data_IF_643668275016
#
_entry.id   IF_643668275016
#
_cell.length_a   1.000
_cell.length_b   1.000
_cell.length_c   1.000
_cell.angle_alpha   90.00
_cell.angle_beta   90.00
_cell.angle_gamma   90.00
#
_symmetry.space_group_name_H-M   'P 1'
#
loop_
_entity.id
_entity.type
_entity.pdbx_description
1 polymer ?
#
# COMPACT_ATOMS: atom_id res chain seq x y z
N UNK A 1 7.45 7.70 2.95
CA UNK A 1 6.73 7.51 3.98
C UNK A 1 7.17 6.24 2.69
N UNK A 2 7.24 4.55 3.06
CA UNK A 2 7.51 3.78 2.58
C UNK A 2 6.37 3.32 2.54
N UNK A 3 5.93 2.26 1.15
CA UNK A 3 4.83 1.11 1.23
C UNK A 3 4.49 0.58 2.65
N UNK A 4 5.62 0.27 3.36
CA UNK A 4 5.30 -0.65 4.68
C UNK A 4 4.52 0.09 5.62
N UNK A 5 5.00 1.43 5.67
CA UNK A 5 4.74 2.71 6.67
C UNK A 5 3.66 3.79 6.11
N UNK A 6 3.01 3.67 5.38
CA UNK A 6 1.52 3.66 4.47
C UNK A 6 0.33 3.94 5.01
N UNK A 7 0.24 2.48 5.34
CA UNK A 7 -1.19 1.67 6.05
C UNK A 7 -1.18 2.52 7.49
N UNK A 8 -0.52 2.08 8.20
CA UNK A 8 -0.81 2.39 9.44
C UNK A 8 -0.98 4.01 9.87
N UNK A 9 0.05 4.85 9.01
CA UNK A 9 -0.80 6.62 8.87
C UNK A 9 -1.92 6.75 8.19
N UNK A 10 -2.06 6.18 7.35
CA UNK A 10 -3.30 5.80 6.64
C UNK A 10 -4.46 5.63 7.70
N UNK A 11 -4.44 4.85 8.34
CA UNK A 11 -5.86 4.18 9.66
C UNK A 11 -5.39 5.08 10.60
N UNK A 12 -4.03 6.06 11.38
CA UNK A 12 -4.13 6.70 12.08
C UNK A 12 -5.30 8.33 10.81
N UNK A 13 -4.94 8.70 10.28
CA UNK A 13 -5.60 9.40 9.74
C UNK A 13 -7.43 9.22 9.45
N UNK A 14 -7.40 8.20 9.28
CA UNK A 14 -9.04 7.60 9.34
C UNK A 14 -9.71 8.18 10.55
N UNK A 15 -8.72 7.59 11.38
CA UNK A 15 -9.25 7.77 13.55
C UNK A 15 -9.66 9.01 13.58
N UNK A 16 -8.70 10.25 12.88
CA UNK A 16 -8.89 11.18 13.04
C UNK A 16 -9.64 12.30 12.23
N UNK A 17 -10.82 11.00 11.29
CA UNK A 17 -11.93 11.39 10.41
C UNK A 17 -11.94 12.06 9.32
N UNK A 18 -10.52 11.70 8.03
CA UNK A 18 -10.04 12.13 7.50
C UNK A 18 -11.03 11.16 6.15
N UNK A 19 -11.78 12.06 5.59
CA UNK A 19 -12.63 11.01 4.27
C UNK A 19 -12.04 9.92 3.54
N UNK A 20 -12.88 9.14 3.64
CA UNK A 20 -12.32 7.63 3.47
C UNK A 20 -11.48 7.88 1.53
N UNK A 21 -11.76 8.76 0.50
CA UNK A 21 -11.40 8.52 -0.73
C UNK A 21 -9.92 9.20 -1.01
N UNK A 22 -9.92 10.30 0.24
CA UNK A 22 -8.48 10.64 0.48
C UNK A 22 -7.76 10.15 1.28
N UNK A 23 -7.79 8.83 1.72
CA UNK A 23 -6.64 8.04 2.35
C UNK A 23 -6.41 7.19 1.92
N UNK A 24 -7.53 6.55 0.67
CA UNK A 24 -6.95 5.18 -0.63
C UNK A 24 -6.25 6.57 -1.32
N UNK A 25 -6.54 7.17 -1.99
CA UNK A 25 -5.55 8.21 -2.48
C UNK A 25 -4.37 8.14 -1.95
N UNK A 26 -4.08 8.92 -0.57
CA UNK A 26 -3.01 8.64 -0.08
C UNK A 26 -1.91 7.76 0.44
N UNK A 27 -2.84 6.50 -0.11
CA UNK A 27 -2.45 5.36 0.50
C UNK A 27 -1.68 4.27 -0.97
N UNK A 28 -2.26 4.73 -1.92
CA UNK A 28 -1.52 4.47 -3.11
C UNK A 28 -0.56 5.42 -3.69
N UNK A 29 -0.20 6.61 -3.77
CA UNK A 29 -0.04 7.70 -3.93
C UNK A 29 1.49 8.21 -3.01
N UNK A 30 1.64 7.63 -1.89
CA UNK A 30 2.83 7.83 -1.20
C UNK A 30 4.14 7.30 -1.52
N UNK A 31 4.03 5.99 -1.91
CA UNK A 31 4.28 4.67 -1.86
C UNK A 31 5.76 5.04 -3.57
N UNK A 32 4.61 5.75 -4.06
CA UNK A 32 5.32 6.40 -5.49
C UNK A 32 5.99 7.67 -5.29
N UNK A 33 5.48 8.45 -4.59
CA UNK A 33 5.97 9.99 -4.23
C UNK A 33 7.70 10.16 -3.28
N UNK A 34 7.94 9.15 -3.35
CA UNK A 34 8.74 8.81 -2.19
C UNK A 34 10.13 9.11 -3.00
N UNK A 35 11.23 10.46 -2.57
CA UNK A 35 12.70 11.00 -3.68
C UNK A 35 13.44 9.42 -3.53
N UNK A 36 13.45 8.68 -2.51
CA UNK A 36 14.31 7.32 -2.96
C UNK A 36 13.96 6.13 -3.53
N UNK A 37 12.81 6.17 -3.83
CA UNK A 37 12.13 5.44 -5.09
C UNK A 37 12.92 6.45 -6.28
N UNK A 38 12.51 7.14 -6.67
CA UNK A 38 12.95 8.50 -7.88
C UNK A 38 14.46 8.45 -7.98
N UNK A 39 15.16 8.42 -7.18
CA UNK A 39 16.75 8.09 -6.66
C UNK A 39 16.59 6.67 -7.21
N UNK A 40 16.34 5.74 -6.59
CA UNK A 40 16.77 4.57 -7.04
C UNK A 40 16.33 4.15 -8.28
N UNK A 41 15.76 4.92 -9.09
CA UNK A 41 15.15 3.97 -10.30
C UNK A 41 15.49 4.47 -11.39
N UNK A 42 16.18 5.96 -11.20
CA UNK A 42 17.26 6.58 -11.81
C UNK A 42 18.23 6.37 -12.02
N UNK A 43 18.98 5.54 -10.98
CA UNK A 43 20.04 5.00 -10.67
C UNK A 43 19.59 3.81 -11.93
N UNK A 44 19.02 2.82 -11.51
CA UNK A 44 18.79 1.59 -12.12
C UNK A 44 19.15 1.76 -13.52
N UNK A 45 17.99 2.39 -14.27
CA UNK A 45 17.42 2.68 -15.71
C UNK A 45 17.88 4.11 -15.84
N UNK A 46 18.65 5.17 -15.54
CA UNK A 46 18.40 6.62 -16.04
C UNK A 46 17.34 6.96 -16.42
N UNK A 47 17.52 7.97 -17.25
CA UNK A 47 16.15 8.81 -17.43
C UNK A 47 15.60 8.09 -18.80
N UNK A 48 14.50 7.31 -19.28
CA UNK A 48 13.96 6.51 -20.28
C UNK A 48 12.70 6.18 -20.22
N UNK A 49 12.05 4.70 -21.02
CA UNK A 49 10.79 4.79 -20.73
C UNK A 49 10.73 4.05 -19.56
N UNK A 50 11.45 3.22 -18.44
CA UNK A 50 11.10 2.28 -17.40
C UNK A 50 10.60 3.39 -16.45
N UNK A 51 11.86 4.27 -16.99
CA UNK A 51 11.52 5.49 -15.52
C UNK A 51 10.16 5.90 -15.78
N UNK A 52 9.78 6.97 -17.09
CA UNK A 52 8.95 8.20 -17.13
C UNK A 52 7.50 6.54 -17.00
N UNK A 53 7.76 5.58 -17.76
CA UNK A 53 6.46 4.53 -17.49
C UNK A 53 5.82 4.23 -16.37
N UNK A 54 7.47 4.49 -15.06
CA UNK A 54 7.05 3.99 -14.14
C UNK A 54 6.30 5.02 -13.36
N UNK A 55 6.55 6.00 -13.42
CA UNK A 55 5.87 7.45 -13.25
C UNK A 55 4.51 7.82 -13.37
N UNK A 56 4.57 7.44 -14.73
CA UNK A 56 3.30 7.74 -15.69
C UNK A 56 2.04 6.57 -15.49
N UNK A 57 2.56 5.98 -14.86
CA UNK A 57 1.35 4.86 -15.02
C UNK A 57 1.11 4.40 -13.38
N UNK A 58 1.89 4.54 -12.72
CA UNK A 58 1.73 4.29 -11.07
C UNK A 58 0.71 5.77 -10.91
N UNK A 59 0.89 6.75 -11.43
CA UNK A 59 0.08 7.97 -11.22
C UNK A 59 -1.12 7.69 -11.90
N UNK A 60 -1.37 7.43 -12.90
CA UNK A 60 -2.88 7.18 -13.81
C UNK A 60 -3.41 6.29 -12.99
N UNK A 61 -3.00 4.90 -12.71
CA UNK A 61 -3.22 3.88 -11.76
C UNK A 61 -4.06 3.89 -10.62
N UNK A 62 -2.79 4.55 -10.25
CA UNK A 62 -3.82 5.15 -8.20
C UNK A 62 -4.92 6.59 -8.71
N UNK A 63 -4.60 7.02 -9.29
CA UNK A 63 -5.62 8.66 -9.61
C UNK A 63 -6.97 7.77 -10.23
N UNK A 64 -6.79 6.79 -10.79
CA UNK A 64 -7.98 6.11 -11.47
C UNK A 64 -8.88 5.21 -10.73
N UNK A 65 -8.30 4.47 -9.49
CA UNK A 65 -8.48 3.42 -8.17
C UNK A 65 -9.25 4.09 -7.84
N UNK A 66 -8.78 5.09 -7.26
CA UNK A 66 -8.95 6.41 -6.35
C UNK A 66 -10.41 6.98 -6.64
N UNK A 67 -10.52 7.17 -7.70
CA UNK A 67 -11.72 8.01 -8.47
C UNK A 67 -13.01 6.99 -8.54
N UNK A 68 -12.52 5.80 -9.03
CA UNK A 68 -13.02 4.38 -9.48
C UNK A 68 -13.71 4.01 -7.77
N UNK A 69 -13.11 3.80 -6.49
CA UNK A 69 -13.61 3.38 -5.14
C UNK A 69 -14.25 4.67 -4.63
N UNK A 70 -13.89 5.85 -5.10
CA UNK A 70 -14.18 7.09 -4.53
C UNK A 70 -15.79 7.24 -4.67
N UNK A 71 -16.07 6.73 -6.31
CA UNK A 71 -17.46 7.01 -6.56
C UNK A 71 -18.37 5.89 -6.32
N UNK A 72 -17.67 4.50 -6.29
CA UNK A 72 -18.97 3.63 -5.97
C UNK A 72 -18.82 3.09 -3.94
N UNK A 73 -17.93 3.86 -3.17
CA UNK A 73 -18.23 3.82 -2.18
C UNK A 73 -19.33 5.03 -1.32
N UNK A 74 -19.94 4.04 -0.76
CA UNK A 74 -20.60 5.15 0.34
C UNK A 74 -20.05 4.85 1.64
N UNK A 75 -19.51 6.05 2.80
CA UNK A 75 -18.66 6.23 3.46
C UNK A 75 -18.83 4.80 4.45
N UNK A 76 -20.06 4.45 5.09
CA UNK A 76 -20.64 3.42 5.75
C UNK A 76 -20.27 1.57 5.55
N UNK A 77 -19.82 1.88 3.85
CA UNK A 77 -19.83 0.51 3.87
C UNK A 77 -18.26 0.15 3.37
N UNK A 78 -17.32 0.93 3.89
CA UNK A 78 -16.25 0.24 3.66
C UNK A 78 -15.00 0.11 4.69
N UNK A 79 -14.84 0.86 5.46
CA UNK A 79 -14.07 0.47 6.48
C UNK A 79 -14.92 -0.72 7.69
N UNK A 80 -13.73 -1.36 7.92
CA UNK A 80 -14.33 -1.98 9.17
C UNK A 80 -15.00 -1.69 10.30
N UNK A 81 -15.99 -1.83 11.19
CA UNK A 81 -16.38 -1.32 12.36
C UNK A 81 -15.56 -1.37 13.32
N UNK A 82 -14.37 -1.97 13.58
CA UNK A 82 -13.12 -2.47 14.35
C UNK A 82 -12.10 -1.34 14.11
N UNK A 83 -11.80 -0.86 12.96
CA UNK A 83 -10.59 0.22 12.44
C UNK A 83 -11.41 1.43 13.10
N UNK A 84 -12.48 1.68 13.64
CA UNK A 84 -12.68 2.98 14.38
C UNK A 84 -13.53 2.68 15.41
N UNK A 85 -13.41 1.32 16.13
CA UNK A 85 -13.94 0.80 17.39
C UNK A 85 -12.82 1.03 18.29
N UNK A 86 -11.46 1.26 18.15
CA UNK A 86 -10.48 1.62 19.03
C UNK A 86 -10.80 2.99 20.50
N UNK A 87 -11.69 2.69 20.93
CA UNK A 87 -12.33 4.12 22.01
C UNK A 87 -13.69 4.20 21.90
N UNK A 88 -14.57 3.15 21.94
CA UNK A 88 -15.99 3.50 22.97
C UNK A 88 -16.00 2.39 23.83
N UNK A 89 -15.98 2.90 24.78
CA UNK A 89 -16.38 2.24 26.02
C UNK A 89 -17.95 2.38 26.22
N UNK A 90 -18.86 1.82 26.02
CA UNK A 90 -20.02 1.91 26.33
C UNK A 90 -20.04 1.87 28.02
N UNK A 91 -20.37 3.14 28.07
CA UNK A 91 -21.40 3.34 29.50
C UNK A 91 -22.74 2.88 28.96
N UNK A 92 -22.67 1.94 29.71
CA UNK A 92 -24.17 1.53 30.60
C UNK A 92 -24.56 2.41 31.62
N UNK A 93 -25.18 3.34 31.62
CA UNK A 93 -25.44 4.10 32.62
C UNK A 93 -26.52 3.60 33.18
N UNK A 94 -26.21 3.36 34.01
CA UNK A 94 -27.42 3.06 35.07
C UNK A 94 -27.77 4.41 36.25
N UNK A 95 -29.07 4.98 36.13
CA UNK A 95 -28.96 6.33 36.36
C UNK A 95 -29.16 6.44 38.42
N UNK A 96 -28.38 6.80 38.71
CA UNK A 96 -28.02 7.55 40.01
C UNK A 96 -26.89 8.24 39.92
N UNK A 97 -26.74 9.88 40.16
CA UNK A 97 -25.96 10.96 41.13
C UNK A 97 -25.45 11.67 40.18
N UNK A 98 -26.12 13.29 40.76
CA UNK A 98 -25.31 14.29 40.60
C UNK A 98 -23.89 15.03 39.23
N UNK A 99 -24.91 15.41 38.68
CA UNK A 99 -24.37 16.13 37.49
C UNK A 99 -23.49 17.45 38.32
N UNK A 100 -21.88 17.44 38.30
CA UNK A 100 -21.00 18.20 38.15
C UNK A 100 -20.45 18.14 36.23
N UNK A 101 -20.21 19.26 36.02
CA UNK A 101 -19.90 19.17 34.27
C UNK A 101 -18.38 19.70 34.26
N UNK A 102 -17.63 18.61 34.75
CA UNK A 102 -16.20 19.75 34.86
C UNK A 102 -15.74 19.14 33.21
N UNK A 103 -15.87 20.30 32.85
CA UNK A 103 -15.09 20.39 30.93
C UNK A 103 -13.86 20.12 31.19
N UNK A 104 -13.11 19.39 30.96
CA UNK A 104 -11.71 18.63 30.93
C UNK A 104 -10.87 19.75 29.74
N UNK A 105 -10.80 20.93 29.98
CA UNK A 105 -9.66 21.87 29.43
C UNK A 105 -8.34 21.30 29.94
N UNK A 106 -7.95 20.33 30.46
CA UNK A 106 -6.40 20.35 30.77
C UNK A 106 -5.62 19.36 29.64
N UNK A 107 -5.85 20.66 28.52
CA UNK A 107 -4.34 20.51 27.27
C UNK A 107 -4.07 21.56 26.96
N UNK A 108 -4.33 22.88 27.37
CA UNK A 108 -3.80 24.18 27.27
C UNK A 108 -2.71 24.04 27.99
N UNK A 109 -1.97 23.15 29.63
CA UNK A 109 -1.19 23.24 30.06
C UNK A 109 0.05 22.39 30.41
N UNK A 110 -0.29 21.42 29.69
CA UNK A 110 0.73 19.67 29.70
C UNK A 110 2.37 20.08 28.74
N UNK A 111 3.16 19.96 30.16
CA UNK A 111 4.95 19.96 30.10
C UNK A 111 5.02 18.91 28.90
N UNK A 112 6.00 19.47 27.68
CA UNK A 112 6.52 19.18 26.56
C UNK A 112 6.61 17.36 26.85
N UNK A 113 6.91 17.25 28.23
CA UNK A 113 7.23 16.09 28.48
C UNK A 113 6.18 14.82 28.80
N UNK A 114 5.63 15.41 29.24
CA UNK A 114 3.67 14.71 29.15
C UNK A 114 3.37 14.55 27.98
N UNK A 115 3.12 15.71 26.89
CA UNK A 115 3.33 15.46 25.73
C UNK A 115 3.98 14.18 24.69
N UNK A 116 4.86 14.75 25.45
CA UNK A 116 6.08 13.57 24.66
C UNK A 116 5.97 11.88 25.28
N UNK A 117 5.52 11.67 26.91
CA UNK A 117 4.83 10.64 27.03
C UNK A 117 3.76 10.07 26.43
N UNK A 118 2.79 10.81 26.18
CA UNK A 118 1.87 10.34 25.81
C UNK A 118 1.66 10.20 24.22
N UNK A 119 2.72 10.82 23.12
CA UNK A 119 2.70 10.39 22.04
C UNK A 119 3.67 9.72 21.91
N UNK A 120 4.57 8.61 22.76
CA UNK A 120 4.79 7.57 22.54
C UNK A 120 4.14 6.20 23.18
N UNK A 121 3.04 6.66 24.13
CA UNK A 121 2.46 5.76 24.49
C UNK A 121 1.18 5.24 23.53
N UNK A 122 0.75 6.25 22.71
CA UNK A 122 -0.04 6.12 21.61
C UNK A 122 0.73 5.49 20.06
N UNK A 123 1.90 5.83 20.08
CA UNK A 123 2.57 5.25 18.97
C UNK A 123 3.28 3.79 19.02
N UNK A 124 3.62 3.45 20.57
CA UNK A 124 3.71 2.18 20.69
C UNK A 124 2.56 1.35 20.85
N UNK A 125 0.95 1.75 21.14
CA UNK A 125 0.26 0.35 20.91
C UNK A 125 -0.17 0.30 19.48
N UNK A 126 -0.01 1.33 18.29
CA UNK A 126 -0.55 1.97 17.37
C UNK A 126 0.69 0.44 16.50
N UNK A 127 1.68 0.57 17.11
CA UNK A 127 2.91 0.15 16.65
C UNK A 127 3.03 -1.66 16.88
N UNK A 128 2.17 -2.04 17.83
CA UNK A 128 2.23 -3.45 18.23
C UNK A 128 0.84 -4.03 17.77
N UNK A 129 -0.12 -3.06 17.38
CA UNK A 129 -1.25 -3.59 17.33
C UNK A 129 -1.03 -4.05 15.44
N UNK A 130 -0.43 -2.72 14.97
CA UNK A 130 0.11 -3.03 13.30
C UNK A 130 1.28 -4.42 13.52
N UNK A 131 2.04 -4.40 14.30
CA UNK A 131 3.64 -4.95 14.34
C UNK A 131 2.99 -6.87 13.68
N UNK A 132 1.78 -6.88 14.61
CA UNK A 132 1.41 -8.56 14.57
C UNK A 132 1.05 -8.58 13.05
N UNK A 133 0.61 -7.59 12.21
CA UNK A 133 0.34 -8.00 10.47
C UNK A 133 1.89 -7.89 10.05
N UNK A 134 2.27 -7.12 10.30
CA UNK A 134 3.61 -6.74 9.49
C UNK A 134 4.65 -7.81 9.77
N UNK A 135 4.72 -8.30 11.05
CA UNK A 135 5.15 -9.52 11.36
C UNK A 135 4.92 -10.89 10.45
N UNK A 136 3.85 -11.30 10.32
CA UNK A 136 3.16 -12.16 9.42
C UNK A 136 3.45 -12.06 8.08
N UNK A 137 3.25 -11.06 7.46
CA UNK A 137 3.48 -10.31 6.48
C UNK A 137 5.02 -10.73 5.97
N UNK A 138 5.90 -10.21 6.69
CA UNK A 138 7.15 -10.45 6.73
C UNK A 138 7.56 -11.60 6.60
N UNK A 139 6.97 -12.84 7.23
CA UNK A 139 7.49 -13.69 7.50
C UNK A 139 6.85 -14.93 6.55
N UNK A 140 5.51 -14.50 5.86
CA UNK A 140 5.11 -15.33 4.57
C UNK A 140 5.46 -14.57 3.22
N UNK A 141 5.89 -13.39 3.22
CA UNK A 141 7.03 -13.23 2.10
C UNK A 141 8.24 -13.72 1.89
N UNK A 142 9.53 -14.00 3.38
CA UNK A 142 10.40 -14.44 3.10
C UNK A 142 10.43 -15.91 3.18
N UNK A 143 9.36 -16.44 3.20
CA UNK A 143 9.23 -18.04 3.10
C UNK A 143 8.90 -17.71 1.48
N UNK A 144 7.79 -16.97 0.78
CA UNK A 144 8.17 -17.46 -0.06
C UNK A 144 8.94 -17.08 -1.39
N UNK A 145 9.98 -15.81 -1.02
CA UNK A 145 11.08 -15.73 -1.71
C UNK A 145 11.98 -16.75 -1.61
N UNK A 146 12.26 -17.22 -0.42
CA UNK A 146 13.07 -18.55 -0.48
C UNK A 146 12.75 -19.99 -0.78
N UNK A 147 11.40 -20.37 -1.53
CA UNK A 147 11.07 -21.16 -1.66
C UNK A 147 10.54 -21.07 -3.69
N UNK A 148 10.35 -19.76 -4.12
CA UNK A 148 10.27 -19.18 -5.80
C UNK A 148 11.83 -19.42 -6.18
N UNK A 149 12.28 -20.82 -6.91
CA UNK A 149 13.28 -20.63 -7.95
C UNK A 149 13.25 -19.79 -9.30
N UNK A 150 14.38 -18.72 -10.03
CA UNK A 150 14.16 -18.46 -10.51
C UNK A 150 14.56 -18.89 -12.23
N UNK A 151 14.60 -20.43 -12.05
CA UNK A 151 15.35 -20.88 -13.34
C UNK A 151 13.66 -21.32 -13.84
N UNK A 152 12.77 -21.44 -13.25
CA UNK A 152 11.46 -21.98 -13.90
C UNK A 152 10.63 -20.10 -14.67
N UNK A 153 11.93 -19.53 -14.81
CA UNK A 153 10.84 -18.13 -15.22
C UNK A 153 11.12 -17.82 -16.85
N UNK A 154 12.76 -18.49 -17.40
CA UNK A 154 13.05 -18.45 -18.98
C UNK A 154 11.94 -18.92 -20.13
N UNK A 155 11.48 -19.47 -19.92
CA UNK A 155 10.36 -20.30 -20.18
C UNK A 155 9.00 -19.88 -20.63
N UNK A 156 8.59 -18.32 -19.79
CA UNK A 156 7.47 -17.72 -19.65
C UNK A 156 7.82 -16.06 -20.41
N UNK A 157 8.82 -15.81 -20.16
CA UNK A 157 9.12 -14.66 -20.67
C UNK A 157 8.87 -13.90 -22.43
N UNK A 158 8.20 -14.77 -23.25
CA UNK A 158 8.38 -14.49 -24.50
C UNK A 158 7.53 -14.18 -24.99
N UNK A 159 6.20 -14.15 -23.93
CA UNK A 159 5.10 -13.49 -25.01
C UNK A 159 4.30 -11.90 -23.86
N UNK A 160 4.13 -11.04 -25.01
CA UNK A 160 3.31 -9.81 -24.75
C UNK A 160 2.41 -9.95 -23.15
N UNK A 161 1.86 -10.88 -23.15
CA UNK A 161 0.87 -10.61 -22.29
C UNK A 161 1.43 -11.57 -20.85
N UNK A 162 1.77 -12.71 -21.43
CA UNK A 162 2.12 -13.92 -20.12
C UNK A 162 3.72 -13.03 -19.67
N UNK A 163 4.72 -12.03 -20.13
CA UNK A 163 5.73 -11.59 -19.34
C UNK A 163 5.13 -11.17 -18.71
N UNK A 164 4.26 -9.79 -18.68
CA UNK A 164 3.45 -8.93 -17.82
C UNK A 164 2.64 -9.61 -16.46
N UNK A 165 2.18 -10.92 -16.92
CA UNK A 165 1.37 -11.08 -15.87
C UNK A 165 2.03 -12.16 -15.22
N UNK A 166 3.23 -12.71 -15.11
CA UNK A 166 4.31 -13.43 -14.68
C UNK A 166 5.23 -12.14 -13.75
N UNK A 167 5.28 -10.96 -14.19
CA UNK A 167 6.37 -10.22 -13.61
C UNK A 167 5.57 -9.59 -12.88
N UNK A 168 3.84 -9.52 -12.72
CA UNK A 168 3.18 -8.62 -11.89
C UNK A 168 2.73 -9.50 -10.72
N UNK A 169 2.99 -11.11 -11.20
CA UNK A 169 2.43 -12.10 -10.12
C UNK A 169 3.81 -12.71 -9.13
N UNK A 170 5.17 -11.92 -9.26
CA UNK A 170 6.58 -12.31 -9.36
C UNK A 170 6.20 -10.97 -8.15
N UNK A 171 6.15 -9.40 -8.65
CA UNK A 171 6.42 -8.11 -8.03
C UNK A 171 5.13 -8.81 -6.34
N UNK A 172 4.09 -9.20 -6.36
CA UNK A 172 3.22 -9.49 -5.34
C UNK A 172 4.04 -10.58 -4.28
N UNK A 173 4.30 -11.57 -4.60
CA UNK A 173 4.99 -12.65 -4.13
C UNK A 173 6.29 -12.17 -3.62
N UNK A 174 7.22 -11.49 -3.84
CA UNK A 174 8.12 -11.26 -3.58
C UNK A 174 8.53 -9.85 -2.61
N UNK A 175 7.10 -8.75 -2.96
CA UNK A 175 6.83 -7.77 -1.64
C UNK A 175 7.98 -7.28 -1.22
N UNK A 176 8.48 -7.04 -2.64
CA UNK A 176 10.03 -5.97 -2.23
C UNK A 176 9.77 -4.60 -1.82
N UNK A 177 10.54 -3.96 -0.82
CA UNK A 177 9.96 -2.34 -0.61
C UNK A 177 10.57 -1.76 -2.05
N UNK A 178 9.46 -0.17 -2.29
CA UNK A 178 9.64 0.23 -3.51
C UNK A 178 11.21 0.74 -3.62
N UNK A 179 12.06 0.98 -3.29
CA UNK A 179 13.64 1.13 -3.01
C UNK A 179 14.37 0.24 -3.71
N UNK A 180 14.15 -0.91 -3.52
CA UNK A 180 14.92 -2.18 -3.66
C UNK A 180 14.53 -2.55 -5.20
N UNK A 181 12.93 -3.16 -5.59
CA UNK A 181 12.53 -3.08 -6.66
C UNK A 181 12.44 -2.43 -7.49
N UNK A 182 13.68 -1.88 -7.82
CA UNK A 182 14.24 -1.02 -9.33
C UNK A 182 16.07 -1.65 -9.57
N UNK A 183 16.36 -2.36 -8.56
CA UNK A 183 17.42 -3.07 -8.88
C UNK A 183 17.46 -4.55 -8.91
N UNK A 184 16.47 -4.87 -8.61
CA UNK A 184 15.75 -6.40 -8.72
C UNK A 184 15.41 -6.13 -10.37
N UNK A 185 14.89 -5.17 -10.79
CA UNK A 185 13.76 -5.40 -11.75
C UNK A 185 15.06 -5.04 -12.92
N UNK A 186 15.94 -4.14 -13.03
CA UNK A 186 17.10 -4.39 -13.63
C UNK A 186 17.84 -5.17 -13.91
N UNK A 187 17.95 -6.78 -13.45
CA UNK A 187 18.50 -7.69 -13.62
C UNK A 187 17.60 -8.25 -14.76
N UNK A 188 16.32 -7.98 -14.72
CA UNK A 188 15.07 -8.67 -15.76
C UNK A 188 15.37 -8.15 -16.96
N UNK A 189 15.88 -6.69 -17.34
CA UNK A 189 15.88 -6.15 -18.63
C UNK A 189 16.08 -6.74 -19.95
N UNK A 190 17.28 -8.08 -19.78
CA UNK A 190 17.20 -8.62 -20.87
C UNK A 190 16.47 -9.97 -21.03
N UNK A 191 15.74 -10.15 -19.89
CA UNK A 191 14.84 -11.36 -20.01
C UNK A 191 13.34 -11.31 -20.41
N UNK A 192 12.57 -10.08 -19.83
CA UNK A 192 11.49 -9.39 -20.06
C UNK A 192 11.28 -8.36 -20.83
N UNK A 193 10.21 -7.94 -21.52
CA UNK A 193 10.01 -7.42 -21.90
C UNK A 193 9.54 -5.79 -21.19
N UNK A 194 9.60 -4.65 -21.90
CA UNK A 194 9.22 -3.49 -21.25
C UNK A 194 8.44 -3.22 -20.47
N UNK A 195 7.08 -3.48 -21.03
CA UNK A 195 6.03 -3.36 -20.09
C UNK A 195 5.81 -4.12 -19.02
N UNK A 196 6.43 -5.34 -19.37
CA UNK A 196 6.55 -6.26 -17.80
C UNK A 196 7.28 -5.55 -16.98
N UNK A 197 8.61 -5.44 -17.17
CA UNK A 197 9.50 -4.39 -16.09
C UNK A 197 8.80 -3.11 -15.51
N UNK A 198 7.80 -2.06 -16.01
CA UNK A 198 7.62 -1.26 -15.83
C UNK A 198 5.76 -2.24 -14.96
N UNK A 199 5.30 -2.92 -15.04
CA UNK A 199 4.06 -3.48 -14.40
C UNK A 199 4.43 -3.96 -13.16
N UNK A 200 5.99 -4.35 -12.75
CA UNK A 200 6.77 -4.78 -12.06
C UNK A 200 6.82 -3.71 -11.09
N UNK A 201 7.51 -2.74 -11.65
CA UNK A 201 7.93 -1.57 -10.57
C UNK A 201 6.61 -0.80 -10.51
N UNK A 202 5.31 -0.59 -11.46
CA UNK A 202 4.05 0.59 -10.87
C UNK A 202 3.22 -0.53 -9.91
N UNK A 203 3.27 -2.15 -10.10
CA UNK A 203 2.29 -2.47 -9.04
C UNK A 203 2.71 -3.02 -7.42
N UNK A 204 3.89 -3.43 -7.83
CA UNK A 204 4.66 -4.06 -6.47
C UNK A 204 4.72 -2.74 -4.93
N UNK A 205 5.00 -1.78 -5.51
CA UNK A 205 4.49 -0.72 -4.37
C UNK A 205 3.01 -0.55 -4.28
N UNK A 206 1.85 -0.61 -5.22
CA UNK A 206 0.54 -0.74 -4.53
C UNK A 206 0.19 -1.60 -3.83
N UNK A 207 0.64 -2.98 -4.46
CA UNK A 207 0.21 -4.58 -3.79
C UNK A 207 1.08 -5.86 -3.95
N UNK A 208 1.07 -6.09 -2.32
CA UNK A 208 1.63 -6.67 -2.05
C UNK A 208 1.01 -7.79 -0.94
N UNK A 209 1.69 -8.97 -0.77
CA UNK A 209 1.34 -9.72 0.64
C UNK A 209 1.17 -8.89 1.79
N UNK A 210 1.79 -8.26 2.26
CA UNK A 210 2.32 -7.80 3.31
C UNK A 210 0.70 -6.39 3.44
N UNK A 211 1.22 -5.89 2.55
CA UNK A 211 0.16 -4.93 2.47
C UNK A 211 -1.52 -5.28 2.05
N UNK A 212 -1.64 -6.21 1.64
CA UNK A 212 -2.64 -7.40 1.34
C UNK A 212 -3.48 -7.68 2.85
N UNK A 213 -2.23 -8.32 3.28
CA UNK A 213 -2.72 -8.57 4.92
C UNK A 213 -3.55 -7.37 5.92
N UNK A 214 -2.31 -6.23 5.42
CA UNK A 214 -2.80 -4.75 6.41
C UNK A 214 -3.96 -4.62 6.25
N UNK A 215 -4.38 -4.58 4.65
CA UNK A 215 -5.59 -3.97 4.17
C UNK A 215 -7.00 -4.65 4.72
N UNK A 216 -6.39 -6.07 4.55
CA UNK A 216 -7.74 -6.80 5.71
C UNK A 216 -8.28 -6.54 6.61
N UNK A 217 -6.90 -5.89 7.37
CA UNK A 217 -7.19 -5.32 8.93
C UNK A 217 -7.87 -3.93 9.19
N UNK A 218 -8.12 -2.95 8.31
CA UNK A 218 -8.70 -1.75 7.49
C UNK A 218 -9.98 -2.08 7.35
N UNK A 219 -9.95 -2.78 6.30
CA UNK A 219 -11.21 -2.66 5.11
C UNK A 219 -11.71 -3.99 5.00
N UNK A 220 -12.91 -4.13 4.96
CA UNK A 220 -13.66 -5.02 4.31
C UNK A 220 -13.52 -5.51 3.48
N UNK A 221 -13.48 -7.17 2.74
CA UNK A 221 -13.46 -8.14 2.67
C UNK A 221 -13.40 -7.74 1.25
N UNK A 222 -14.05 -7.29 0.45
CA UNK A 222 -15.25 -6.88 -0.60
C UNK A 222 -14.33 -5.78 -1.46
N UNK A 223 -13.64 -4.89 -0.56
CA UNK A 223 -13.05 -3.35 -0.96
C UNK A 223 -11.58 -3.94 -1.20
N UNK A 224 -10.76 -5.10 -0.05
CA UNK A 224 -9.44 -5.55 -0.40
C UNK A 224 -9.40 -5.74 -1.69
N UNK A 225 -10.37 -6.58 -1.82
CA UNK A 225 -10.67 -7.26 -3.24
C UNK A 225 -10.83 -6.26 -4.29
N UNK A 226 -11.21 -5.60 -4.25
CA UNK A 226 -11.23 -3.98 -5.40
C UNK A 226 -10.06 -3.55 -5.36
N UNK A 227 -9.26 -2.58 -4.17
CA UNK A 227 -8.00 -2.52 -4.13
C UNK A 227 -6.47 -3.47 -5.02
N UNK A 228 -7.03 -4.60 -4.83
CA UNK A 228 -6.08 -5.78 -5.37
C UNK A 228 -6.28 -5.69 -7.10
N UNK A 229 -7.54 -5.97 -7.24
CA UNK A 229 -8.25 -6.34 -8.73
C UNK A 229 -8.22 -5.09 -9.81
N UNK A 230 -8.09 -4.27 -9.34
CA UNK A 230 -8.19 -3.06 -9.77
C UNK A 230 -6.64 -2.42 -10.40
N UNK A 231 -5.70 -1.79 -9.28
CA UNK A 231 -4.63 -1.89 -10.10
C UNK A 231 -3.63 -3.12 -10.84
N UNK A 232 -4.47 -4.48 -10.37
CA UNK A 232 -3.91 -5.47 -11.41
C UNK A 232 -4.17 -5.49 -12.55
N UNK A 233 -5.59 -4.99 -12.92
CA UNK A 233 -5.85 -5.43 -14.20
C UNK A 233 -5.41 -4.09 -15.43
N UNK A 234 -5.26 -2.74 -14.58
CA UNK A 234 -5.03 -1.59 -15.05
C UNK A 234 -3.05 -1.50 -15.66
N UNK A 235 -2.54 -2.09 -14.47
CA UNK A 235 -1.27 -2.24 -14.53
C UNK A 235 -0.69 -3.78 -16.01
N UNK A 236 -1.39 -4.60 -15.72
CA UNK A 236 -2.04 -5.69 -16.95
C UNK A 236 -1.78 -5.30 -18.50
N UNK A 237 -2.80 -4.07 -18.39
CA UNK A 237 -3.34 -3.87 -19.56
C UNK A 237 -2.26 -2.35 -20.08
N UNK A 238 -2.15 -1.63 -19.47
CA UNK A 238 -0.93 -0.81 -19.44
C UNK A 238 0.30 -1.34 -20.20
N UNK A 239 1.03 -2.26 -19.32
CA UNK A 239 2.13 -3.51 -19.48
C UNK A 239 2.00 -3.97 -21.00
N UNK A 240 0.75 -4.53 -21.21
CA UNK A 240 0.15 -5.12 -22.54
C UNK A 240 0.23 -3.96 -23.62
N UNK A 241 0.02 -2.46 -23.42
CA UNK A 241 0.09 -1.66 -24.32
C UNK A 241 1.08 -1.46 -24.61
N UNK A 242 2.05 -1.13 -23.82
CA UNK A 242 3.90 -0.74 -23.84
C UNK A 242 4.07 -1.73 -25.03
N UNK A 243 4.00 -3.21 -24.45
CA UNK A 243 4.73 -3.91 -25.21
C UNK A 243 3.90 -4.04 -26.93
N UNK A 244 3.08 -4.08 -27.34
CA UNK A 244 2.36 -3.53 -28.14
C UNK A 244 2.77 -2.95 -29.07
N UNK A 245 2.84 -1.32 -28.30
CA UNK A 245 3.27 0.45 -28.58
C UNK A 245 4.64 0.27 -29.15
N UNK A 246 5.06 -0.43 -28.47
CA UNK A 246 6.92 -0.92 -28.73
C UNK A 246 7.28 -1.56 -29.47
N UNK A 247 6.42 -2.47 -30.05
CA UNK A 247 6.92 -3.56 -30.73
C UNK A 247 7.78 -4.64 -30.67
N UNK A 248 7.47 -5.54 -29.71
CA UNK A 248 8.04 -6.40 -29.27
C UNK A 248 6.81 -7.35 -29.05
#
# INVERSE_FOLDING_TARGET
>A
VCDCGVVPVTRQLFRKGLPLPMGIAFLLAAPFMNPIVFASTFIAFGIGPVFIGRFVITLVVSVSVALIIGSFAKPGSVLKPLALAGGRHKHSHDHSQEHDHHHDHELATASLSEKLLHAVGVAGDEFFEMGRFLILGSALAALMQTLVPQENLLALGTGNVLSVLFMQVLAYILSVCSTVDSFLALAFVNTFTTGAIISFLSFGPMVDIKSTLMFTGVFRRRIVLYLILLPFLMNLLAGVFINLALGY
#
